data_IF_232210553085
#
_entry.id   IF_232210553085
#
_cell.length_a   1.000
_cell.length_b   1.000
_cell.length_c   1.000
_cell.angle_alpha   90.00
_cell.angle_beta   90.00
_cell.angle_gamma   90.00
#
_symmetry.space_group_name_H-M   'P 1'
#
loop_
_entity.id
_entity.type
_entity.pdbx_description
1 polymer ?
#
# COMPACT_ATOMS: atom_id res chain seq x y z
N UNK A 1 -49.40 33.82 -33.69
CA UNK A 1 -48.18 33.31 -33.33
C UNK A 1 -48.28 32.17 -31.74
N UNK A 2 -47.65 31.20 -32.07
CA UNK A 2 -48.11 29.69 -32.00
C UNK A 2 -47.56 29.62 -29.97
N UNK A 3 -48.25 29.28 -29.14
CA UNK A 3 -47.76 28.95 -27.92
C UNK A 3 -47.02 27.45 -27.52
N UNK A 4 -47.02 26.78 -28.31
CA UNK A 4 -46.12 25.55 -28.57
C UNK A 4 -44.79 25.58 -28.59
N UNK A 5 -44.18 26.65 -29.46
CA UNK A 5 -43.32 26.54 -29.52
C UNK A 5 -42.23 27.02 -28.07
N UNK A 6 -43.11 27.37 -27.17
CA UNK A 6 -42.76 27.69 -25.63
C UNK A 6 -42.19 26.26 -24.58
N UNK A 7 -43.49 25.56 -24.78
CA UNK A 7 -43.40 24.36 -24.32
C UNK A 7 -42.22 23.09 -24.27
N UNK A 8 -41.79 23.05 -25.53
CA UNK A 8 -40.57 22.55 -26.07
C UNK A 8 -39.41 22.63 -25.76
N UNK A 9 -39.45 24.14 -25.83
CA UNK A 9 -37.71 24.48 -24.86
C UNK A 9 -37.40 24.53 -23.53
N UNK A 10 -39.01 24.08 -22.89
CA UNK A 10 -38.55 23.95 -21.28
C UNK A 10 -38.32 21.95 -21.19
N UNK A 11 -38.78 21.70 -21.93
CA UNK A 11 -38.61 20.32 -22.01
C UNK A 11 -37.26 19.40 -22.23
N UNK A 12 -36.06 20.27 -23.30
CA UNK A 12 -34.58 20.25 -23.63
C UNK A 12 -33.79 20.33 -22.21
N UNK A 13 -34.37 21.64 -21.74
CA UNK A 13 -33.63 22.22 -20.54
C UNK A 13 -33.79 20.84 -19.26
N UNK A 14 -34.31 20.07 -19.29
CA UNK A 14 -34.34 19.39 -17.98
C UNK A 14 -33.74 17.85 -18.19
N UNK A 15 -33.32 17.52 -19.22
CA UNK A 15 -32.78 16.70 -19.46
C UNK A 15 -30.65 16.46 -19.85
N UNK A 16 -30.39 17.85 -19.53
CA UNK A 16 -29.06 17.96 -19.86
C UNK A 16 -28.00 18.32 -19.11
N UNK A 17 -29.16 18.13 -17.42
CA UNK A 17 -28.04 18.19 -16.31
C UNK A 17 -27.85 17.68 -15.33
N UNK A 18 -28.34 15.75 -15.56
CA UNK A 18 -28.14 14.85 -14.69
C UNK A 18 -27.14 13.93 -15.19
N UNK A 19 -25.54 14.45 -15.44
CA UNK A 19 -24.84 13.66 -15.69
C UNK A 19 -23.61 14.11 -15.83
N UNK A 20 -22.90 14.22 -14.01
CA UNK A 20 -21.95 14.21 -13.72
C UNK A 20 -21.93 13.97 -12.25
N UNK A 21 -22.32 12.67 -12.22
CA UNK A 21 -22.25 11.82 -10.72
C UNK A 21 -20.25 11.26 -11.87
N UNK A 22 -19.71 12.20 -11.01
CA UNK A 22 -18.42 12.13 -11.06
C UNK A 22 -18.01 10.62 -11.16
N UNK A 23 -16.67 10.07 -11.84
CA UNK A 23 -15.91 9.30 -12.06
C UNK A 23 -14.99 9.03 -11.54
N UNK A 24 -15.15 8.73 -9.78
CA UNK A 24 -14.37 8.39 -8.98
C UNK A 24 -14.02 6.74 -9.04
N UNK A 25 -13.09 6.64 -10.02
CA UNK A 25 -12.27 5.34 -10.05
C UNK A 25 -11.39 5.72 -8.72
N UNK A 26 -11.89 4.74 -8.27
CA UNK A 26 -10.86 4.58 -6.71
C UNK A 26 -9.10 4.08 -7.59
N UNK A 27 -8.31 5.07 -7.65
CA UNK A 27 -6.96 4.56 -7.87
C UNK A 27 -6.27 3.61 -6.62
N UNK A 28 -6.30 2.55 -6.81
CA UNK A 28 -5.55 1.71 -6.13
C UNK A 28 -3.93 2.19 -6.02
N UNK A 29 -3.34 2.53 -5.30
CA UNK A 29 -2.20 2.80 -4.83
C UNK A 29 -1.03 2.08 -5.14
N UNK A 30 -1.72 1.00 -4.84
CA UNK A 30 -0.68 -0.64 -4.74
C UNK A 30 -0.64 -0.85 -3.56
N UNK A 31 -0.32 0.55 -2.24
CA UNK A 31 -0.17 0.27 -1.10
C UNK A 31 -0.70 -0.50 -0.19
N UNK A 32 -0.63 -1.37 0.65
CA UNK A 32 -0.85 -2.22 1.22
C UNK A 32 -1.85 -3.61 0.71
N UNK A 33 -1.60 -3.55 -0.18
CA UNK A 33 -1.65 -4.84 -1.09
C UNK A 33 -0.88 -5.76 -0.39
N UNK A 34 -1.06 -7.15 0.05
CA UNK A 34 -0.56 -8.44 0.51
C UNK A 34 0.45 -8.34 -0.22
N UNK A 35 1.56 -9.08 0.36
CA UNK A 35 2.68 -9.70 -0.13
C UNK A 35 3.80 -10.28 0.61
N UNK A 36 4.03 -11.42 -0.22
CA UNK A 36 5.60 -12.56 0.45
C UNK A 36 6.57 -11.87 0.19
N UNK A 37 7.42 -11.57 0.75
CA UNK A 37 8.86 -11.67 0.53
C UNK A 37 9.77 -12.93 0.65
N UNK A 38 10.59 -12.94 -1.58
CA UNK A 38 11.16 -14.50 -1.32
C UNK A 38 12.39 -14.46 -1.12
N UNK A 39 12.95 -13.06 -0.26
CA UNK A 39 13.93 -13.53 0.98
C UNK A 39 13.82 -13.58 2.28
N UNK A 40 13.36 -14.68 3.50
CA UNK A 40 12.95 -14.22 4.72
C UNK A 40 14.37 -15.12 5.30
N UNK A 41 15.13 -14.18 6.02
CA UNK A 41 16.25 -14.81 6.88
C UNK A 41 15.99 -16.41 7.79
N UNK A 42 16.85 -16.86 8.43
CA UNK A 42 16.55 -18.01 9.07
C UNK A 42 15.80 -17.49 10.64
N UNK A 43 14.61 -18.17 11.14
CA UNK A 43 14.60 -18.28 12.14
C UNK A 43 13.51 -17.09 11.87
N UNK A 44 13.14 -16.19 10.60
CA UNK A 44 12.11 -15.11 10.69
C UNK A 44 13.09 -13.71 10.81
N UNK A 45 11.85 -12.80 10.36
CA UNK A 45 12.06 -11.46 10.71
C UNK A 45 12.15 -10.78 12.53
N UNK A 46 12.46 -10.12 12.55
CA UNK A 46 13.25 -9.43 13.89
C UNK A 46 11.64 -8.04 14.14
N UNK A 47 11.58 -7.83 15.07
CA UNK A 47 10.48 -7.07 15.46
C UNK A 47 11.39 -5.61 15.97
N UNK A 48 12.34 -5.42 15.37
CA UNK A 48 13.72 -4.54 15.61
C UNK A 48 14.30 -4.09 14.44
N UNK A 49 13.62 -4.63 13.22
CA UNK A 49 14.06 -4.09 12.23
C UNK A 49 12.76 -3.71 10.69
N UNK A 50 13.52 -3.01 9.96
CA UNK A 50 12.66 -2.82 9.01
C UNK A 50 13.11 -3.43 7.27
N UNK A 51 12.30 -4.70 7.29
CA UNK A 51 12.98 -5.02 6.13
C UNK A 51 12.48 -4.52 4.04
N UNK A 52 13.11 -4.33 3.59
CA UNK A 52 12.57 -3.96 2.37
C UNK A 52 13.02 -4.75 0.71
N UNK A 53 12.12 -5.78 0.07
CA UNK A 53 12.51 -6.40 -0.53
C UNK A 53 11.97 -5.38 -2.22
N UNK A 54 13.33 -4.67 -2.23
CA UNK A 54 12.95 -4.29 -4.10
C UNK A 54 12.71 -5.03 -5.27
N UNK A 55 12.03 -4.31 -5.92
CA UNK A 55 11.55 -5.56 -7.19
C UNK A 55 10.41 -6.98 -6.95
N UNK A 56 9.63 -6.77 -5.89
CA UNK A 56 8.64 -8.00 -5.79
C UNK A 56 7.50 -7.75 -7.06
N UNK A 57 7.45 -8.71 -7.21
CA UNK A 57 6.82 -8.49 -8.44
C UNK A 57 4.85 -9.33 -8.46
N UNK A 58 4.84 -9.41 -7.01
CA UNK A 58 3.70 -9.45 -6.37
C UNK A 58 2.67 -7.90 -6.21
N UNK A 59 4.09 -6.88 -5.93
CA UNK A 59 3.83 -5.63 -5.53
C UNK A 59 3.31 -4.15 -6.84
N UNK A 60 2.51 -3.41 -7.27
CA UNK A 60 2.08 -3.02 -8.28
C UNK A 60 3.46 -1.78 -7.82
N UNK A 61 3.79 -1.41 -6.79
CA UNK A 61 4.57 -0.68 -6.53
C UNK A 61 6.44 -0.83 -6.19
N UNK A 62 6.22 -2.05 -6.47
CA UNK A 62 7.53 -2.85 -6.96
C UNK A 62 8.49 -3.54 -5.96
N UNK A 63 7.91 -2.86 -4.31
CA UNK A 63 8.57 -3.03 -3.63
C UNK A 63 7.86 -3.78 -2.08
N UNK A 64 8.25 -4.64 -1.64
CA UNK A 64 7.50 -5.48 -0.58
C UNK A 64 8.09 -5.04 0.76
N UNK A 65 7.58 -4.46 2.27
CA UNK A 65 7.93 -4.40 3.45
C UNK A 65 7.64 -5.42 4.39
N UNK A 66 8.69 -5.86 4.47
CA UNK A 66 8.45 -6.62 6.39
C UNK A 66 8.91 -5.14 7.69
N UNK A 67 7.91 -5.25 8.44
CA UNK A 67 7.82 -3.80 8.49
C UNK A 67 7.84 -4.30 10.64
N UNK A 68 8.83 -4.90 11.15
CA UNK A 68 9.01 -4.99 12.78
C UNK A 68 7.88 -6.36 12.65
N UNK A 69 8.14 -7.21 12.22
CA UNK A 69 7.57 -8.43 12.17
C UNK A 69 8.52 -9.38 12.78
N UNK A 70 7.56 -9.75 13.62
CA UNK A 70 8.26 -10.93 14.72
C UNK A 70 8.03 -12.56 14.19
N UNK A 71 9.03 -12.96 13.42
CA UNK A 71 8.84 -14.01 13.16
C UNK A 71 8.78 -14.99 11.62
N UNK A 72 8.50 -15.65 11.17
CA UNK A 72 8.16 -16.19 9.57
C UNK A 72 7.14 -15.99 8.83
N UNK A 73 6.67 -14.98 8.05
CA UNK A 73 5.51 -14.69 7.32
C UNK A 73 5.37 -15.81 6.67
N UNK A 74 6.09 -16.80 6.60
CA UNK A 74 5.44 -18.42 6.08
C UNK A 74 5.41 -19.56 6.78
N UNK A 75 5.34 -19.11 8.01
CA UNK A 75 4.45 -19.88 9.33
C UNK A 75 3.56 -19.40 10.01
N UNK A 76 2.37 -18.86 9.51
CA UNK A 76 1.07 -19.04 10.05
C UNK A 76 0.81 -19.19 10.60
N UNK A 77 0.07 -18.67 11.91
CA UNK A 77 -1.09 -19.94 13.04
C UNK A 77 -2.36 -20.06 11.81
N UNK A 78 -2.87 -21.06 11.85
CA UNK A 78 -4.06 -21.78 10.86
C UNK A 78 -4.58 -22.14 12.16
N UNK A 79 -5.53 -22.27 12.25
CA UNK A 79 -6.25 -23.27 13.95
C UNK A 79 -5.78 -23.67 15.09
N UNK A 80 -5.01 -22.13 15.64
CA UNK A 80 -3.57 -22.83 16.89
C UNK A 80 -2.83 -23.52 16.54
N UNK A 81 -2.59 -23.71 14.83
CA UNK A 81 -1.08 -24.84 15.15
C UNK A 81 -0.28 -23.90 14.39
N UNK A 82 1.06 -24.01 14.43
CA UNK A 82 2.27 -24.10 13.16
C UNK A 82 3.29 -24.69 13.19
N UNK A 83 3.96 -24.87 12.84
CA UNK A 83 5.60 -25.86 12.44
C UNK A 83 6.46 -25.52 13.94
N UNK A 84 6.79 -24.35 14.01
CA UNK A 84 7.99 -23.80 14.82
C UNK A 84 7.26 -22.80 15.31
N UNK A 85 6.69 -22.94 16.91
CA UNK A 85 6.26 -22.01 17.71
C UNK A 85 7.08 -20.71 17.93
N UNK A 86 8.37 -20.83 17.79
CA UNK A 86 9.31 -19.58 18.22
C UNK A 86 9.48 -18.55 17.09
N UNK A 87 8.67 -19.19 15.59
CA UNK A 87 8.83 -18.14 14.82
C UNK A 87 6.91 -18.04 13.86
N UNK A 88 6.23 -18.47 14.81
CA UNK A 88 5.45 -18.15 13.91
C UNK A 88 4.40 -16.93 14.33
N UNK A 89 3.87 -16.30 13.21
CA UNK A 89 3.10 -15.24 12.70
C UNK A 89 1.65 -15.51 13.11
N UNK A 90 0.62 -14.58 13.50
CA UNK A 90 -0.79 -14.30 13.73
C UNK A 90 -1.29 -13.98 12.32
N UNK A 91 -2.67 -14.20 11.66
CA UNK A 91 -2.82 -13.79 10.08
C UNK A 91 -2.55 -12.38 10.29
N UNK A 92 -3.18 -11.56 11.14
CA UNK A 92 -3.27 -10.23 11.57
C UNK A 92 -2.24 -9.50 11.46
N UNK A 93 -1.16 -9.98 12.28
CA UNK A 93 0.14 -9.60 12.61
C UNK A 93 0.91 -9.05 11.29
N UNK A 94 0.58 -10.43 10.65
CA UNK A 94 1.14 -10.80 9.03
C UNK A 94 0.42 -9.70 7.98
N UNK A 95 -0.60 -9.50 8.13
CA UNK A 95 -1.39 -8.42 7.22
C UNK A 95 -1.17 -7.07 7.63
N UNK A 96 -0.85 -6.60 8.60
CA UNK A 96 -0.36 -5.30 9.28
C UNK A 96 1.11 -5.29 9.47
N UNK A 97 1.81 -5.61 9.22
CA UNK A 97 3.50 -6.47 9.26
C UNK A 97 4.16 -6.18 7.73
N UNK A 98 3.25 -7.04 6.62
CA UNK A 98 3.99 -7.75 5.47
C UNK A 98 3.02 -6.60 4.34
N UNK A 99 3.67 -6.31 3.71
CA UNK A 99 2.48 -5.25 2.79
C UNK A 99 3.08 -4.43 1.54
N UNK A 100 2.48 -4.48 0.37
CA UNK A 100 3.55 -3.47 -0.62
C UNK A 100 3.49 -1.91 -0.20
N UNK A 101 4.75 -1.30 -0.07
CA UNK A 101 5.14 -0.34 0.50
C UNK A 101 5.36 0.71 -0.81
N UNK A 102 5.40 1.96 -1.55
CA UNK A 102 6.37 3.00 -2.14
C UNK A 102 7.15 3.63 -1.31
N UNK A 103 8.06 3.92 -1.80
CA UNK A 103 9.11 5.47 -1.47
C UNK A 103 8.31 6.46 -1.22
N UNK A 104 8.04 7.59 -0.30
CA UNK A 104 6.75 8.74 -0.36
C UNK A 104 8.04 9.76 -0.41
N UNK A 105 9.25 9.52 -0.08
CA UNK A 105 10.32 10.32 0.63
C UNK A 105 11.65 9.70 -0.08
N UNK A 106 12.79 10.13 -1.30
CA UNK A 106 13.96 10.62 -1.46
C UNK A 106 14.43 11.67 -0.91
N UNK A 107 16.17 11.03 -0.70
CA UNK A 107 16.85 12.05 -0.21
C UNK A 107 17.21 12.69 -1.26
N UNK A 108 18.02 14.06 -0.89
CA UNK A 108 17.93 15.23 -2.20
C UNK A 108 19.25 14.48 -2.54
N UNK A 109 19.06 15.17 -4.76
CA UNK A 109 19.77 14.45 -5.75
C UNK A 109 19.36 12.82 -5.77
N UNK A 110 18.51 12.06 -4.98
CA UNK A 110 18.27 10.75 -5.53
C UNK A 110 17.24 11.37 -6.57
N UNK A 111 17.22 10.15 -7.64
CA UNK A 111 16.12 10.30 -8.59
C UNK A 111 15.35 9.28 -8.78
N UNK A 112 14.97 8.43 -7.49
CA UNK A 112 14.17 7.33 -7.30
C UNK A 112 12.77 8.35 -7.47
N UNK A 113 11.72 7.45 -7.86
CA UNK A 113 10.39 7.59 -7.71
C UNK A 113 9.92 7.68 -6.93
N UNK A 114 9.02 8.59 -6.35
CA UNK A 114 8.24 8.89 -5.09
C UNK A 114 6.64 8.42 -5.28
N UNK A 115 5.68 8.24 -4.54
CA UNK A 115 4.27 8.21 -4.34
C UNK A 115 3.89 9.16 -3.29
N UNK A 116 2.73 9.28 -3.25
CA UNK A 116 1.34 9.85 -1.93
C UNK A 116 1.26 8.77 -1.11
N UNK A 117 1.69 8.65 0.07
CA UNK A 117 0.94 7.60 0.99
C UNK A 117 -0.51 7.70 1.06
N UNK A 118 -1.54 6.40 0.87
CA UNK A 118 -2.98 6.75 1.26
C UNK A 118 -3.23 6.55 2.45
N UNK A 119 -4.18 7.11 3.00
CA UNK A 119 -5.19 7.23 4.15
C UNK A 119 -4.45 5.54 4.88
N UNK A 120 -4.56 5.79 6.23
CA UNK A 120 -4.29 4.61 6.86
C UNK A 120 -2.61 4.75 6.90
N UNK A 121 -1.87 5.05 5.91
CA UNK A 121 -0.19 5.10 5.95
C UNK A 121 0.56 6.77 6.19
N UNK A 122 1.56 6.61 6.68
CA UNK A 122 2.34 7.74 7.43
C UNK A 122 4.16 7.59 6.12
N UNK A 123 4.18 8.80 5.91
CA UNK A 123 5.33 8.46 5.33
C UNK A 123 6.52 8.72 6.36
N UNK A 124 7.46 7.57 6.60
CA UNK A 124 8.36 7.25 7.77
C UNK A 124 9.77 6.74 7.60
N UNK A 125 10.63 7.13 7.58
CA UNK A 125 12.43 7.18 7.00
C UNK A 125 12.40 5.77 8.11
N UNK A 126 12.48 4.62 7.33
CA UNK A 126 12.54 3.14 8.11
C UNK A 126 13.82 2.59 7.82
N UNK A 127 14.73 3.65 6.10
CA UNK A 127 16.05 2.96 6.42
C UNK A 127 17.22 3.89 6.29
N UNK A 128 17.92 4.13 7.10
CA UNK A 128 18.49 5.03 7.49
C UNK A 128 19.96 5.01 6.73
N UNK A 129 20.47 3.65 7.47
CA UNK A 129 21.77 2.83 6.21
C UNK A 129 21.51 2.82 5.34
N UNK A 130 22.14 2.83 4.00
CA UNK A 130 22.32 2.27 2.52
C UNK A 130 22.72 3.24 1.36
N UNK A 131 22.31 2.97 0.13
CA UNK A 131 22.55 4.27 -0.81
C UNK A 131 21.42 4.75 -1.12
N UNK A 132 21.51 6.10 -1.72
CA UNK A 132 20.39 6.78 -1.91
C UNK A 132 19.72 6.85 -2.67
N UNK A 133 20.02 5.56 -3.38
CA UNK A 133 18.39 4.50 -4.41
C UNK A 133 17.68 3.94 -3.12
N UNK A 134 18.23 3.75 -1.86
CA UNK A 134 17.10 2.72 -1.03
C UNK A 134 17.01 3.30 0.61
N UNK A 135 17.55 4.73 0.66
CA UNK A 135 17.92 5.68 1.97
C UNK A 135 16.47 6.38 1.54
N UNK A 136 15.48 6.45 2.70
CA UNK A 136 14.98 7.61 2.69
C UNK A 136 13.73 6.96 3.41
N UNK A 137 12.21 7.71 3.06
CA UNK A 137 10.71 7.81 3.67
C UNK A 137 9.88 6.78 2.75
N UNK A 138 9.37 5.90 3.23
CA UNK A 138 8.22 4.79 2.68
C UNK A 138 6.68 4.43 3.42
N UNK A 139 6.42 4.03 2.94
CA UNK A 139 4.57 4.49 3.26
C UNK A 139 4.67 3.34 4.29
N UNK A 140 4.15 3.52 6.04
CA UNK A 140 4.21 2.36 6.70
C UNK A 140 2.64 2.96 7.23
N UNK A 141 1.84 1.27 7.21
CA UNK A 141 0.46 1.34 8.68
C UNK A 141 0.53 1.90 9.12
N UNK A 142 -0.15 2.83 9.45
CA UNK A 142 -0.42 4.01 11.00
C UNK A 142 -0.63 3.06 12.18
N UNK A 143 -0.51 3.50 13.27
CA UNK A 143 -0.36 2.83 14.96
C UNK A 143 0.46 0.98 14.38
N UNK A 144 1.40 0.95 13.90
CA UNK A 144 2.26 -0.38 14.10
C UNK A 144 3.51 -0.15 14.43
#
# INVERSE_FOLDING_TARGET
MSPLLKRSLLLVTLLVTATCAGITGCASSGVGDPCNPENVPAGGFSPLEAYLEQGSVQCRTRTCVAYKLDGDPNQVIEDGTCRNPDECVSKQELEDRVYCTCRCRALEGSSAPTCACPSGYSCTDILEVGGTGLRGGYCIKDGT
#
